data_IF_454509507389
#
_entry.id   IF_454509507389
#
_cell.length_a   1.000
_cell.length_b   1.000
_cell.length_c   1.000
_cell.angle_alpha   90.00
_cell.angle_beta   90.00
_cell.angle_gamma   90.00
#
_symmetry.space_group_name_H-M   'P 1'
#
loop_
_entity.id
_entity.type
_entity.pdbx_description
1 polymer ?
#
# COMPACT_ATOMS: atom_id res chain seq x y z
N UNK A 1 4.31 -22.73 2.98
CA UNK A 1 5.36 -21.60 2.65
C UNK A 1 5.48 -20.61 3.69
N UNK A 2 7.20 -20.68 3.72
CA UNK A 2 7.65 -20.21 4.51
C UNK A 2 7.32 -18.51 4.84
N UNK A 3 6.38 -17.72 5.89
CA UNK A 3 6.72 -16.18 5.79
C UNK A 3 7.74 -15.82 5.06
N UNK A 4 8.22 -14.51 4.71
CA UNK A 4 9.23 -14.01 4.73
C UNK A 4 9.98 -13.08 6.00
N UNK A 5 11.01 -13.62 6.69
CA UNK A 5 11.52 -13.16 7.90
C UNK A 5 11.95 -11.22 8.01
N UNK A 6 11.18 -10.52 7.95
CA UNK A 6 11.35 -8.85 7.85
C UNK A 6 13.20 -9.02 9.21
N UNK A 7 13.87 -8.56 8.59
CA UNK A 7 15.11 -8.08 9.42
C UNK A 7 15.20 -6.41 9.58
N UNK A 8 16.23 -6.19 10.49
CA UNK A 8 16.12 -4.28 10.66
C UNK A 8 16.35 -4.23 9.35
N UNK A 9 17.51 -4.52 8.67
CA UNK A 9 17.82 -3.78 7.46
C UNK A 9 16.26 -3.19 6.32
N UNK A 10 15.71 -4.35 6.25
CA UNK A 10 14.26 -4.47 5.71
C UNK A 10 13.56 -3.48 6.20
N UNK A 11 13.27 -3.45 7.43
CA UNK A 11 12.60 -2.42 8.09
C UNK A 11 13.09 -0.94 7.86
N UNK A 12 14.17 -0.80 7.66
CA UNK A 12 14.80 0.72 7.28
C UNK A 12 14.07 1.05 6.08
N UNK A 13 14.65 0.35 4.77
CA UNK A 13 14.32 0.17 3.38
C UNK A 13 12.57 0.38 3.72
N UNK A 14 11.76 -0.24 3.95
CA UNK A 14 10.42 0.11 4.16
C UNK A 14 9.88 1.15 4.89
N UNK A 15 10.51 1.78 6.14
CA UNK A 15 10.46 3.10 6.26
C UNK A 15 10.62 4.28 5.95
N UNK A 16 11.92 4.04 4.84
CA UNK A 16 12.16 5.21 3.75
C UNK A 16 11.09 5.32 2.43
N UNK A 17 11.02 3.93 2.00
CA UNK A 17 10.02 3.96 0.94
C UNK A 17 8.54 4.22 1.40
N UNK A 18 8.13 4.06 2.74
CA UNK A 18 7.06 4.77 3.14
C UNK A 18 6.82 6.61 3.41
N UNK A 19 8.20 6.74 3.16
CA UNK A 19 8.01 8.60 3.60
C UNK A 19 8.25 8.80 1.60
N UNK A 20 8.92 8.29 0.88
CA UNK A 20 9.65 9.18 -0.48
C UNK A 20 9.87 7.50 -1.28
N UNK A 21 8.11 7.12 -2.19
CA UNK A 21 8.85 6.35 -3.05
C UNK A 21 9.63 6.56 -4.07
N UNK A 22 9.97 7.72 -4.31
CA UNK A 22 10.50 8.46 -5.59
C UNK A 22 12.19 8.03 -5.04
N UNK A 23 12.58 7.68 -4.06
CA UNK A 23 14.46 7.43 -3.56
C UNK A 23 15.01 6.38 -4.62
N UNK A 24 15.87 6.56 -4.94
CA UNK A 24 16.64 6.23 -5.89
C UNK A 24 17.22 4.69 -5.46
N UNK A 25 17.57 3.76 -5.82
CA UNK A 25 18.37 3.10 -5.36
C UNK A 25 19.65 3.08 -4.53
N UNK A 26 20.41 3.71 -4.96
CA UNK A 26 21.66 4.89 -4.46
C UNK A 26 21.20 5.29 -3.34
N UNK A 27 20.29 5.84 -2.96
CA UNK A 27 19.79 7.08 -1.75
C UNK A 27 19.20 5.60 -0.91
N UNK A 28 18.56 4.47 -0.77
CA UNK A 28 17.88 3.80 -0.21
C UNK A 28 19.09 2.52 0.38
N UNK A 29 20.02 2.60 -0.29
CA UNK A 29 21.45 1.95 -0.15
C UNK A 29 22.01 2.56 0.60
N UNK A 30 22.22 3.91 0.40
CA UNK A 30 23.09 5.06 1.68
C UNK A 30 22.22 4.63 3.11
N UNK A 31 20.72 4.75 3.25
CA UNK A 31 19.70 4.70 4.15
C UNK A 31 19.85 3.38 5.03
N UNK A 32 20.33 2.59 4.02
CA UNK A 32 20.14 1.05 4.67
C UNK A 32 21.88 0.79 4.98
N UNK A 33 22.85 1.48 5.00
CA UNK A 33 24.66 1.35 4.91
C UNK A 33 24.73 0.07 4.49
N UNK A 34 24.14 0.23 2.82
CA UNK A 34 24.82 -1.45 2.20
C UNK A 34 24.61 -1.25 0.61
N UNK A 35 25.50 -2.02 0.05
CA UNK A 35 25.53 -1.37 -1.36
C UNK A 35 24.72 -1.72 -2.31
N UNK A 36 24.62 -1.33 -3.16
CA UNK A 36 22.98 -1.15 -4.12
C UNK A 36 22.89 -2.44 -4.33
N UNK A 37 23.42 -3.24 -4.88
CA UNK A 37 23.11 -4.54 -5.58
C UNK A 37 22.09 -5.47 -4.42
N UNK A 38 22.71 -5.43 -3.15
CA UNK A 38 21.78 -6.17 -2.24
C UNK A 38 21.10 -5.43 -1.69
N UNK A 39 20.26 -4.46 -1.83
CA UNK A 39 19.51 -3.19 -1.94
C UNK A 39 18.37 -3.46 -2.59
N UNK A 40 19.01 -3.48 -3.59
CA UNK A 40 18.32 -4.00 -5.08
C UNK A 40 17.27 -5.76 -4.86
N UNK A 41 18.14 -6.20 -4.62
CA UNK A 41 17.90 -7.59 -4.24
C UNK A 41 16.79 -7.99 -3.17
N UNK A 42 17.00 -6.77 -1.63
CA UNK A 42 15.95 -6.78 -0.45
C UNK A 42 14.35 -6.23 -1.15
N UNK A 43 14.51 -4.84 -1.90
CA UNK A 43 13.58 -4.38 -2.50
C UNK A 43 12.58 -5.47 -3.47
N UNK A 44 13.27 -6.57 -4.07
CA UNK A 44 12.92 -7.16 -5.26
C UNK A 44 11.99 -8.18 -4.33
N UNK A 45 12.87 -9.03 -3.43
CA UNK A 45 11.96 -9.98 -2.30
C UNK A 45 10.93 -9.28 -1.89
N UNK A 46 10.76 -8.05 -1.35
CA UNK A 46 10.17 -7.79 -0.48
C UNK A 46 8.46 -7.85 -1.20
N UNK A 47 8.56 -7.09 -3.01
CA UNK A 47 7.70 -7.21 -4.01
C UNK A 47 7.40 -8.61 -3.92
N UNK A 48 8.00 -9.61 -4.22
CA UNK A 48 7.32 -10.67 -4.51
C UNK A 48 6.81 -11.38 -2.95
N UNK A 49 7.40 -11.11 -2.02
CA UNK A 49 6.95 -12.08 -0.94
C UNK A 49 5.64 -10.88 -0.26
N UNK A 50 5.02 -9.87 -1.66
CA UNK A 50 3.81 -9.35 -1.27
C UNK A 50 3.73 -8.23 -0.09
N UNK A 51 4.66 -8.05 0.43
CA UNK A 51 4.69 -7.01 1.90
C UNK A 51 5.07 -5.49 1.23
N UNK A 52 5.85 -5.20 -0.36
CA UNK A 52 5.41 -4.24 -1.25
C UNK A 52 4.06 -4.45 -1.88
N UNK A 53 3.64 -4.03 -1.71
CA UNK A 53 2.26 -4.32 -2.50
C UNK A 53 2.03 -3.09 -3.54
N UNK A 54 2.71 -2.36 -3.84
CA UNK A 54 2.68 -1.28 -4.98
C UNK A 54 2.99 0.01 -4.52
N UNK A 55 3.27 0.96 -5.38
CA UNK A 55 3.19 2.18 -5.18
C UNK A 55 2.08 3.27 -6.11
N UNK A 56 1.49 4.28 -5.32
CA UNK A 56 0.40 5.14 -5.87
C UNK A 56 0.69 6.45 -4.92
N UNK A 57 0.38 7.49 -5.96
CA UNK A 57 0.70 8.91 -5.99
C UNK A 57 -0.19 9.27 -4.69
N UNK A 58 -0.39 10.31 -3.86
CA UNK A 58 -0.94 10.95 -3.40
C UNK A 58 -1.47 12.18 -3.51
N UNK A 59 -2.66 12.31 -3.76
CA UNK A 59 -3.37 13.80 -4.04
C UNK A 59 -4.12 14.10 -2.97
N UNK A 60 -3.29 15.74 -3.30
CA UNK A 60 -4.40 16.84 -2.63
C UNK A 60 -5.55 16.44 -2.87
N UNK A 61 -6.86 16.39 -1.95
CA UNK A 61 -8.28 16.10 -2.69
C UNK A 61 -8.75 17.67 -2.53
N UNK A 62 -8.54 18.36 -2.44
CA UNK A 62 -9.02 20.09 -2.33
C UNK A 62 -8.63 20.26 -3.64
N UNK A 63 -7.41 20.30 -4.05
CA UNK A 63 -6.65 20.77 -5.20
C UNK A 63 -7.57 20.27 -6.35
N UNK A 64 -8.14 19.25 -6.34
CA UNK A 64 -8.86 18.49 -7.51
C UNK A 64 -9.97 18.04 -7.28
N UNK A 65 -10.96 19.79 -6.29
CA UNK A 65 -12.11 19.28 -6.12
C UNK A 65 -12.65 18.87 -5.75
N UNK A 66 -12.20 17.99 -4.74
CA UNK A 66 -12.93 16.80 -3.73
C UNK A 66 -12.53 17.64 -2.37
N UNK A 67 -13.29 18.66 -2.05
CA UNK A 67 -13.02 19.44 -0.55
C UNK A 67 -13.66 18.53 0.45
N UNK A 68 -14.29 17.80 0.60
CA UNK A 68 -14.93 16.90 1.41
C UNK A 68 -14.73 15.41 1.35
N UNK A 69 -14.62 14.79 3.09
CA UNK A 69 -14.48 13.71 3.05
C UNK A 69 -15.10 13.34 3.78
N UNK A 70 -15.86 12.34 3.65
CA UNK A 70 -17.44 11.50 4.40
C UNK A 70 -16.86 10.33 4.35
N UNK A 71 -17.09 9.87 5.56
CA UNK A 71 -17.48 8.02 6.44
C UNK A 71 -18.51 8.06 5.90
N UNK A 72 -19.29 6.51 5.56
CA UNK A 72 -20.50 6.35 5.31
C UNK A 72 -20.37 4.97 5.94
N UNK A 73 -21.40 4.33 6.88
CA UNK A 73 -21.43 3.13 7.75
C UNK A 73 -22.73 2.65 6.50
N UNK A 74 -22.66 1.27 5.94
CA UNK A 74 -23.54 0.95 5.35
C UNK A 74 -24.05 -0.54 5.81
N UNK A 75 -25.66 -1.13 6.00
CA UNK A 75 -26.09 -2.22 6.84
C UNK A 75 -26.06 -2.85 5.03
N UNK A 76 -25.75 -3.98 5.07
CA UNK A 76 -25.91 -5.06 3.39
C UNK A 76 -27.30 -5.67 3.73
N UNK A 77 -28.25 -6.54 2.84
CA UNK A 77 -29.34 -6.78 3.17
C UNK A 77 -29.63 -8.50 3.49
N UNK A 78 -28.13 -9.14 3.50
CA UNK A 78 -27.59 -10.00 4.07
C UNK A 78 -25.93 -10.09 4.64
N UNK A 79 -25.57 -10.95 5.30
CA UNK A 79 -24.17 -11.58 5.50
C UNK A 79 -23.91 -12.24 4.39
N UNK A 80 -24.17 -12.81 3.10
CA UNK A 80 -23.65 -13.94 2.46
C UNK A 80 -22.80 -13.28 1.88
N UNK A 81 -21.48 -13.75 1.64
CA UNK A 81 -19.82 -13.65 1.02
C UNK A 81 -20.34 -12.88 -0.37
N UNK A 82 -21.08 -13.71 -1.00
CA UNK A 82 -21.26 -13.01 -2.34
C UNK A 82 -21.94 -11.42 -2.11
N UNK A 83 -23.15 -11.13 -1.55
CA UNK A 83 -23.38 -9.69 -1.15
C UNK A 83 -22.32 -8.79 -0.86
N UNK A 84 -21.67 -9.37 -0.14
CA UNK A 84 -20.28 -8.75 0.38
C UNK A 84 -19.42 -8.13 -0.59
N UNK A 85 -18.94 -9.36 -0.88
CA UNK A 85 -17.94 -9.49 -2.18
C UNK A 85 -18.43 -8.43 -3.66
N UNK A 86 -19.49 -8.47 -3.92
CA UNK A 86 -20.30 -7.34 -5.14
C UNK A 86 -20.27 -6.16 -4.35
N UNK A 87 -20.57 -5.96 -3.35
CA UNK A 87 -20.15 -4.33 -3.13
C UNK A 87 -19.00 -4.04 -2.75
N UNK A 88 -17.89 -4.63 -2.42
CA UNK A 88 -16.85 -4.45 -2.24
C UNK A 88 -16.38 -4.30 -3.82
N UNK A 89 -16.70 -5.10 -4.92
CA UNK A 89 -16.45 -4.54 -5.60
C UNK A 89 -16.83 -3.34 -6.69
N UNK A 90 -17.77 -3.38 -6.68
CA UNK A 90 -18.68 -2.13 -6.83
C UNK A 90 -18.05 -1.03 -6.13
N UNK A 91 -17.20 -0.44 -4.76
CA UNK A 91 -16.46 0.33 -4.39
C UNK A 91 -15.34 0.70 -4.89
N UNK A 92 -14.06 -0.89 -5.10
CA UNK A 92 -13.14 -0.60 -6.24
C UNK A 92 -13.02 0.30 -7.27
N UNK A 93 -14.74 -0.03 -7.71
CA UNK A 93 -14.29 0.50 -9.10
C UNK A 93 -14.86 1.53 -9.07
N UNK A 94 -15.14 2.41 -7.86
CA UNK A 94 -16.01 3.88 -7.76
C UNK A 94 -15.16 4.73 -7.80
N UNK A 95 -14.48 5.74 -8.69
CA UNK A 95 -13.16 7.01 -8.32
C UNK A 95 -13.46 7.54 -6.66
N UNK A 96 -14.72 8.15 -6.61
CA UNK A 96 -14.79 8.75 -5.36
C UNK A 96 -14.42 7.87 -3.90
N UNK A 97 -14.50 6.53 -3.98
CA UNK A 97 -14.27 5.43 -3.04
C UNK A 97 -12.98 5.13 -2.45
N UNK A 98 -12.23 5.29 -1.58
CA UNK A 98 -10.44 5.76 -1.40
C UNK A 98 -10.44 4.56 -0.14
N UNK A 99 -11.69 4.59 0.80
CA UNK A 99 -11.44 3.20 1.48
C UNK A 99 -12.82 2.45 1.74
N UNK A 100 -12.44 1.12 1.29
CA UNK A 100 -13.71 0.22 2.07
C UNK A 100 -13.23 -1.04 2.98
N UNK A 101 -14.00 -0.94 3.89
CA UNK A 101 -13.55 -2.17 5.29
C UNK A 101 -14.86 -2.45 5.68
N UNK A 102 -14.41 -3.56 6.01
CA UNK A 102 -15.72 -4.43 6.65
C UNK A 102 -15.87 -4.52 8.09
N UNK A 103 -16.56 -4.20 8.80
CA UNK A 103 -16.25 -4.38 10.46
C UNK A 103 -17.47 -5.09 10.62
#
# INVERSE_FOLDING_TARGET
MQPYALDETDRRILAALQRDSTLSIQALAEIAQMSTSPCWRRIKALREAGIIRGEVALVDRRKVGMGTLAYIHLSLVDHAETTIRRFEDFAQLHYRVVECATI
#
